data_IF_367111060693
#
_entry.id   IF_367111060693
#
_cell.length_a   1.000
_cell.length_b   1.000
_cell.length_c   1.000
_cell.angle_alpha   90.00
_cell.angle_beta   90.00
_cell.angle_gamma   90.00
#
_symmetry.space_group_name_H-M   'P 1'
#
loop_
_entity.id
_entity.type
_entity.pdbx_description
1 polymer ?
#
# COMPACT_ATOMS: atom_id res chain seq x y z
N UNK A 1 33.84 4.25 18.17
CA UNK A 1 32.89 4.95 17.31
C UNK A 1 33.20 5.39 16.43
N UNK A 2 34.29 5.96 15.61
CA UNK A 2 34.60 6.88 14.50
C UNK A 2 34.58 5.60 13.52
N UNK A 3 35.41 4.24 13.78
CA UNK A 3 35.79 3.21 13.05
C UNK A 3 34.52 2.50 12.04
N UNK A 4 33.78 2.31 13.09
CA UNK A 4 32.79 1.17 12.41
C UNK A 4 31.46 2.73 12.07
N UNK A 5 31.30 3.64 11.95
CA UNK A 5 30.74 4.87 10.77
C UNK A 5 31.44 5.03 9.55
N UNK A 6 33.11 5.13 9.28
CA UNK A 6 33.68 5.40 8.34
C UNK A 6 33.85 3.77 7.34
N UNK A 7 33.66 2.69 7.94
CA UNK A 7 33.25 1.15 7.37
C UNK A 7 31.95 1.74 7.05
N UNK A 8 30.70 1.82 7.53
CA UNK A 8 29.28 1.93 6.76
C UNK A 8 29.30 2.89 5.93
N UNK A 9 29.75 3.89 5.69
CA UNK A 9 29.43 4.98 4.73
C UNK A 9 30.47 4.69 3.63
N UNK A 10 31.92 3.54 3.74
CA UNK A 10 32.89 3.09 2.69
C UNK A 10 31.83 1.96 2.32
N UNK A 11 30.67 1.12 2.46
CA UNK A 11 29.85 0.07 2.54
C UNK A 11 29.00 0.80 1.47
N UNK A 12 28.11 2.03 1.88
CA UNK A 12 27.47 2.93 1.04
C UNK A 12 27.93 3.39 -0.19
N UNK A 13 29.40 3.78 -0.31
CA UNK A 13 30.38 4.53 -1.55
C UNK A 13 30.50 3.20 -2.39
N UNK A 14 30.06 1.79 -1.87
CA UNK A 14 30.65 0.91 -2.62
C UNK A 14 29.33 0.33 -3.26
N UNK A 15 27.90 0.96 -3.51
CA UNK A 15 27.37 0.55 -4.12
C UNK A 15 26.90 0.38 -5.35
N UNK A 16 27.32 -0.66 -6.00
CA UNK A 16 27.67 -1.50 -7.20
C UNK A 16 26.49 -0.32 -8.12
N UNK A 17 26.75 0.78 -8.88
CA UNK A 17 25.88 1.19 -9.35
C UNK A 17 25.54 0.64 -10.58
N UNK A 18 25.96 -0.58 -11.32
CA UNK A 18 25.46 -0.97 -12.66
C UNK A 18 23.87 -1.98 -12.28
N UNK A 19 24.34 -2.15 -9.98
CA UNK A 19 23.13 -2.43 -10.17
C UNK A 19 21.79 -1.71 -9.42
N UNK A 20 22.23 -0.61 -9.47
CA UNK A 20 21.14 0.81 -9.61
C UNK A 20 20.68 0.99 -10.90
N UNK A 21 20.57 0.32 -12.23
CA UNK A 21 19.93 -0.07 -13.66
C UNK A 21 18.52 -0.26 -13.51
N UNK A 22 17.27 0.14 -13.50
CA UNK A 22 16.24 -0.21 -13.78
C UNK A 22 15.82 -0.90 -13.04
N UNK A 23 15.32 -0.43 -11.58
CA UNK A 23 14.42 -0.60 -10.42
C UNK A 23 14.95 -1.44 -9.38
N UNK A 24 15.66 -1.42 -9.12
CA UNK A 24 16.75 -2.49 -8.05
C UNK A 24 15.62 -2.23 -6.62
N UNK A 25 15.33 -2.72 -5.81
CA UNK A 25 14.88 -2.81 -4.79
C UNK A 25 15.25 -1.28 -3.93
N UNK A 26 16.34 -1.24 -3.60
CA UNK A 26 16.68 0.22 -3.37
C UNK A 26 16.58 1.75 -4.14
N UNK A 27 16.10 1.64 -5.22
CA UNK A 27 15.61 2.41 -5.77
C UNK A 27 13.67 3.13 -5.57
N UNK A 28 13.39 1.57 -5.82
CA UNK A 28 11.85 1.44 -5.09
C UNK A 28 11.23 1.81 -4.33
N UNK A 29 12.09 1.10 -3.19
CA UNK A 29 11.53 1.72 -1.99
C UNK A 29 12.24 3.05 -1.53
N UNK A 30 13.04 3.22 -2.18
CA UNK A 30 13.36 5.16 -2.02
C UNK A 30 12.82 6.12 -2.78
N UNK A 31 11.93 5.66 -4.27
CA UNK A 31 11.01 6.51 -5.02
C UNK A 31 9.56 6.15 -3.80
N UNK A 32 8.96 4.94 -3.45
CA UNK A 32 7.86 5.03 -2.45
C UNK A 32 8.37 5.99 -1.23
N UNK A 33 9.41 5.96 -0.62
CA UNK A 33 9.68 6.87 0.44
C UNK A 33 9.33 8.22 -0.30
N UNK A 34 9.76 8.78 -1.14
CA UNK A 34 9.66 10.51 -1.71
C UNK A 34 7.83 10.75 -0.79
N UNK A 35 6.99 9.89 -1.20
CA UNK A 35 5.66 10.47 -1.13
C UNK A 35 5.11 10.17 0.63
N UNK A 36 6.46 10.10 1.76
CA UNK A 36 6.27 9.89 2.97
C UNK A 36 5.79 11.07 3.26
N UNK A 37 4.61 11.51 4.66
CA UNK A 37 3.77 12.49 4.91
C UNK A 37 3.03 13.21 4.38
N UNK A 38 2.70 12.43 2.82
CA UNK A 38 1.76 13.51 2.23
C UNK A 38 0.37 12.21 2.14
N UNK A 39 -0.64 12.85 1.12
CA UNK A 39 -1.51 12.15 0.91
C UNK A 39 -1.08 12.04 -1.02
N UNK A 40 -1.63 10.74 -0.89
CA UNK A 40 -2.05 9.84 -2.57
C UNK A 40 -3.69 10.01 -2.19
N UNK A 41 -4.23 10.56 -3.86
CA UNK A 41 -5.48 10.88 -3.75
C UNK A 41 -6.05 10.09 -4.99
N UNK A 42 -7.02 9.06 -4.68
CA UNK A 42 -7.66 8.13 -6.02
C UNK A 42 -8.56 9.53 -7.10
N UNK A 43 -8.00 9.25 -7.79
CA UNK A 43 -9.19 10.02 -9.17
C UNK A 43 -9.08 9.30 -10.44
N UNK A 44 -10.57 9.54 -10.65
CA UNK A 44 -11.21 8.76 -12.29
C UNK A 44 -11.00 9.66 -13.02
N UNK A 45 -10.29 10.97 -13.55
CA UNK A 45 -10.59 11.45 -14.80
C UNK A 45 -9.32 12.77 -14.47
N UNK A 46 -8.66 13.42 -15.77
CA UNK A 46 -7.86 14.52 -15.46
C UNK A 46 -8.22 15.73 -14.17
N UNK A 47 -9.49 16.05 -14.21
CA UNK A 47 -9.88 16.98 -13.50
C UNK A 47 -9.83 16.63 -12.16
N UNK A 48 -10.41 15.41 -11.25
CA UNK A 48 -9.41 15.44 -10.16
C UNK A 48 -8.78 15.23 -10.00
N UNK A 49 -7.28 14.55 -10.97
CA UNK A 49 -6.06 14.91 -10.77
C UNK A 49 -5.50 16.06 -10.59
N UNK A 50 -6.55 16.99 -11.88
CA UNK A 50 -5.51 18.52 -11.27
C UNK A 50 -6.31 19.23 -9.49
N UNK A 51 -7.23 18.13 -9.19
CA UNK A 51 -7.85 19.33 -7.89
C UNK A 51 -6.50 18.61 -7.17
N UNK A 52 -6.38 17.31 -6.75
CA UNK A 52 -5.22 16.39 -6.27
C UNK A 52 -4.13 17.42 -6.17
N UNK A 53 -3.03 17.77 -7.42
CA UNK A 53 -2.39 18.19 -7.39
C UNK A 53 -1.91 19.79 -6.93
N UNK A 54 -3.66 20.50 -7.25
CA UNK A 54 -3.54 21.91 -6.16
C UNK A 54 -3.63 21.59 -5.20
N UNK A 55 -4.29 20.52 -4.64
CA UNK A 55 -4.15 20.81 -3.11
C UNK A 55 -2.65 20.18 -2.36
N UNK A 56 -2.15 19.69 -3.12
CA UNK A 56 -0.41 19.33 -2.53
C UNK A 56 -0.58 18.01 -2.45
N UNK A 57 -0.99 17.28 -2.95
CA UNK A 57 -1.12 15.52 -2.73
C UNK A 57 0.35 15.42 -4.12
N UNK A 58 0.81 14.06 -2.57
CA UNK A 58 1.90 14.12 -2.86
C UNK A 58 2.51 12.94 -4.07
N UNK A 59 0.88 12.15 -4.89
CA UNK A 59 0.64 11.31 -5.83
C UNK A 59 -0.97 11.33 -5.99
N UNK A 60 -1.43 10.83 -7.11
CA UNK A 60 -2.48 10.66 -7.52
C UNK A 60 -2.14 8.73 -7.99
N UNK A 61 -3.49 8.08 -7.46
CA UNK A 61 -4.33 6.98 -8.22
C UNK A 61 -5.67 7.13 -8.90
N UNK A 62 -4.90 6.55 -10.44
CA UNK A 62 -5.41 6.32 -11.05
C UNK A 62 -7.03 5.36 -11.11
N UNK A 63 -7.73 5.47 -10.81
CA UNK A 63 -9.06 4.41 -10.75
C UNK A 63 -9.98 4.51 -11.81
N UNK A 64 -10.71 3.41 -12.72
CA UNK A 64 -11.79 3.55 -12.87
C UNK A 64 -13.12 4.70 -12.37
N UNK A 65 -13.04 3.79 -11.27
CA UNK A 65 -14.44 4.13 -10.51
C UNK A 65 -13.83 4.33 -9.43
N UNK A 66 -14.38 5.54 -8.18
CA UNK A 66 -14.08 5.47 -6.65
C UNK A 66 -14.48 4.29 -6.38
N UNK A 67 -13.47 3.44 -5.02
CA UNK A 67 -14.33 2.32 -4.00
C UNK A 67 -15.70 2.52 -4.11
N UNK A 68 -16.06 3.89 -3.53
CA UNK A 68 -18.17 3.73 -3.24
C UNK A 68 -18.63 3.65 -4.55
N UNK A 69 -18.23 3.54 -5.83
CA UNK A 69 -18.52 3.62 -6.81
C UNK A 69 -18.59 1.34 -7.06
N UNK A 70 -17.54 0.96 -7.14
CA UNK A 70 -17.28 -0.30 -7.56
C UNK A 70 -18.08 -0.82 -6.09
N UNK A 71 -18.01 0.01 -5.12
CA UNK A 71 -19.46 -1.36 -4.16
C UNK A 71 -20.58 -1.20 -4.45
N UNK A 72 -21.53 0.23 -4.64
CA UNK A 72 -22.09 0.19 -4.98
C UNK A 72 -22.92 -0.65 -6.43
N UNK A 73 -22.07 -0.78 -7.57
CA UNK A 73 -22.43 -0.79 -8.92
C UNK A 73 -21.78 -2.31 -9.41
N UNK A 74 -21.08 -3.08 -7.99
CA UNK A 74 -21.07 -4.58 -8.20
C UNK A 74 -20.01 -5.14 -9.28
N UNK A 75 -19.97 -6.20 -9.42
CA UNK A 75 -19.22 -7.07 -10.56
C UNK A 75 -17.82 -7.11 -10.58
N UNK A 76 -17.53 -7.07 -11.71
CA UNK A 76 -15.45 -7.33 -11.37
C UNK A 76 -15.25 -6.07 -12.03
N UNK A 77 -14.18 -5.78 -10.61
CA UNK A 77 -13.62 -4.44 -11.00
C UNK A 77 -12.46 -4.75 -11.45
N UNK A 78 -11.73 -4.47 -12.55
CA UNK A 78 -10.57 -4.06 -13.13
C UNK A 78 -9.49 -3.44 -13.68
N UNK A 79 -8.45 -3.09 -13.85
CA UNK A 79 -7.60 -2.08 -13.86
C UNK A 79 -8.39 -1.09 -14.99
N UNK A 80 -8.10 0.12 -15.01
CA UNK A 80 -8.75 1.01 -15.56
C UNK A 80 -8.55 1.42 -17.12
N UNK A 81 -9.20 1.81 -17.82
CA UNK A 81 -8.57 2.15 -19.39
C UNK A 81 -7.59 3.08 -19.59
N UNK A 82 -6.82 2.28 -20.91
CA UNK A 82 -5.30 3.21 -21.34
C UNK A 82 -5.46 4.71 -21.23
N UNK A 83 -6.51 5.28 -21.88
CA UNK A 83 -6.88 6.43 -22.58
C UNK A 83 -7.17 7.22 -20.94
N UNK A 84 -7.76 6.75 -19.92
CA UNK A 84 -8.04 7.60 -19.00
C UNK A 84 -6.76 7.48 -18.30
N UNK A 85 -6.03 6.14 -18.00
CA UNK A 85 -4.75 6.61 -17.50
C UNK A 85 -3.62 7.66 -18.34
N UNK A 86 -3.77 7.53 -19.30
CA UNK A 86 -2.75 8.43 -20.33
C UNK A 86 -3.31 9.69 -19.97
N UNK A 87 -4.34 10.19 -19.71
CA UNK A 87 -5.18 11.33 -19.99
C UNK A 87 -5.08 12.24 -18.15
N UNK A 88 -5.00 11.27 -17.37
CA UNK A 88 -4.38 11.66 -15.65
C UNK A 88 -2.78 12.30 -16.27
N UNK A 89 -2.04 10.99 -16.64
CA UNK A 89 -0.78 11.61 -16.76
C UNK A 89 0.18 12.44 -17.66
N UNK A 90 -0.98 12.82 -18.87
CA UNK A 90 -0.76 14.03 -19.52
C UNK A 90 -1.67 15.27 -18.73
N UNK A 91 -1.89 15.50 -17.64
CA UNK A 91 -2.39 16.75 -16.69
C UNK A 91 -2.40 16.93 -15.60
N UNK A 92 -1.03 15.70 -14.81
CA UNK A 92 -0.34 16.01 -13.74
C UNK A 92 1.24 15.87 -13.56
N UNK A 93 1.62 16.88 -12.87
CA UNK A 93 3.17 16.74 -13.14
C UNK A 93 4.06 15.74 -11.54
N UNK A 94 2.75 15.58 -10.24
CA UNK A 94 3.03 14.44 -9.52
C UNK A 94 3.35 13.07 -10.01
N UNK A 95 3.52 11.74 -9.03
CA UNK A 95 3.78 10.67 -9.64
C UNK A 95 2.13 10.10 -9.71
N UNK A 96 1.91 9.40 -10.83
CA UNK A 96 0.73 8.75 -11.33
C UNK A 96 1.08 7.10 -10.77
N UNK A 97 0.21 6.57 -10.19
CA UNK A 97 -0.11 5.47 -9.55
C UNK A 97 -1.34 5.02 -10.21
N UNK A 98 -1.42 3.01 -11.01
CA UNK A 98 -2.79 3.17 -10.90
C UNK A 98 -2.71 1.73 -10.51
N UNK A 99 -3.97 0.87 -10.39
CA UNK A 99 -4.40 -0.48 -9.93
C UNK A 99 -4.45 -1.81 -10.61
N UNK A 100 -3.63 -2.74 -10.25
CA UNK A 100 -3.87 -4.03 -11.03
C UNK A 100 -4.26 -5.13 -10.12
N UNK A 101 -4.74 -6.06 -10.83
CA UNK A 101 -5.95 -6.93 -10.09
C UNK A 101 -4.74 -7.88 -9.31
N UNK A 102 -4.77 -8.48 -7.72
CA UNK A 102 -4.25 -9.24 -7.37
C UNK A 102 -3.72 -10.59 -8.42
N UNK A 103 -2.48 -10.48 -8.66
CA UNK A 103 -2.12 -11.99 -9.18
C UNK A 103 -2.19 -11.83 -10.98
N UNK A 104 -2.74 -10.55 -11.43
CA UNK A 104 -2.54 -10.38 -12.70
C UNK A 104 -1.42 -9.75 -13.58
N UNK A 105 -0.63 -10.71 -13.33
CA UNK A 105 0.84 -9.84 -14.37
C UNK A 105 0.79 -8.78 -16.01
N UNK A 106 -0.08 -9.47 -16.71
CA UNK A 106 -0.86 -8.88 -17.38
C UNK A 106 -1.13 -7.09 -17.55
N UNK A 107 -1.85 -7.42 -16.72
CA UNK A 107 -2.41 -6.08 -16.31
C UNK A 107 -1.20 -4.72 -15.81
N UNK A 108 -0.42 -5.42 -14.53
CA UNK A 108 0.96 -5.26 -14.08
C UNK A 108 2.27 -4.30 -15.27
N UNK A 109 2.17 -5.25 -16.74
CA UNK A 109 2.63 -4.95 -17.66
C UNK A 109 2.24 -4.02 -18.24
N UNK A 110 0.94 -4.21 -18.55
CA UNK A 110 0.44 -2.91 -19.60
C UNK A 110 0.84 -1.51 -18.92
N UNK A 111 0.46 -1.36 -17.48
CA UNK A 111 0.71 -0.20 -16.49
C UNK A 111 2.12 0.10 -16.65
N UNK A 112 3.24 -0.71 -16.71
CA UNK A 112 4.67 -0.54 -16.66
C UNK A 112 4.62 0.14 -18.14
N UNK A 113 4.79 -0.23 -18.85
CA UNK A 113 4.69 -0.06 -20.47
C UNK A 113 3.92 1.31 -20.72
N UNK A 114 3.07 1.74 -19.62
CA UNK A 114 2.03 2.97 -20.30
C UNK A 114 3.03 3.56 -19.19
N UNK A 115 4.17 3.91 -18.68
CA UNK A 115 5.26 4.57 -17.48
C UNK A 115 4.73 4.85 -16.21
N UNK A 116 3.28 4.70 -15.95
CA UNK A 116 3.06 4.74 -14.59
C UNK A 116 4.46 4.58 -13.59
N UNK A 117 4.22 5.55 -12.57
CA UNK A 117 5.58 5.84 -11.81
C UNK A 117 5.02 4.37 -10.72
N UNK A 118 3.95 4.34 -10.00
CA UNK A 118 3.92 2.62 -9.44
C UNK A 118 2.47 2.22 -9.89
N UNK A 119 2.39 0.51 -9.25
CA UNK A 119 1.29 0.06 -9.76
C UNK A 119 0.93 -0.56 -7.97
N UNK A 120 -0.08 -0.17 -8.16
CA UNK A 120 -0.89 -0.81 -6.50
C UNK A 120 -1.93 -2.50 -7.18
N UNK A 121 -1.50 -3.36 -6.61
CA UNK A 121 -1.95 -4.60 -7.00
C UNK A 121 -2.91 -4.78 -5.50
N UNK A 122 -3.93 -4.79 -5.85
CA UNK A 122 -5.04 -3.66 -5.29
C UNK A 122 -6.36 -5.06 -5.38
N UNK A 123 -6.10 -5.50 -3.55
CA UNK A 123 -7.79 -6.00 -3.42
C UNK A 123 -9.04 -5.21 -3.40
N UNK A 124 -8.84 -3.67 -4.00
CA UNK A 124 -10.16 -2.97 -4.10
C UNK A 124 -10.56 -3.82 -5.34
N UNK A 125 -9.96 -3.90 -7.10
CA UNK A 125 -10.05 -4.78 -7.81
C UNK A 125 -10.17 -6.00 -7.21
N UNK A 126 -11.09 -6.93 -8.42
CA UNK A 126 -11.31 -8.19 -8.24
C UNK A 126 -10.28 -9.34 -8.75
N UNK A 127 -9.68 -9.86 -7.83
CA UNK A 127 -8.42 -11.10 -7.77
C UNK A 127 -8.67 -11.75 -9.16
N UNK A 128 -7.09 -12.31 -9.61
CA UNK A 128 -7.51 -12.97 -10.92
C UNK A 128 -6.69 -13.67 -10.67
N UNK A 129 -5.72 -13.71 -9.50
CA UNK A 129 -5.47 -15.62 -9.18
C UNK A 129 -5.88 -15.75 -7.68
N UNK A 130 -6.26 -16.93 -7.47
CA UNK A 130 -6.60 -16.89 -5.93
C UNK A 130 -5.66 -16.91 -5.05
N UNK A 131 -4.42 -18.14 -5.47
CA UNK A 131 -3.18 -18.14 -4.75
C UNK A 131 -2.34 -17.77 -4.48
N UNK A 132 -1.98 -16.60 -5.50
CA UNK A 132 -0.85 -15.76 -5.64
C UNK A 132 -0.80 -14.28 -6.20
N UNK A 133 0.58 -13.41 -5.35
CA UNK A 133 0.33 -11.98 -5.96
C UNK A 133 1.30 -12.12 -7.23
N UNK A 134 1.74 -11.09 -7.49
CA UNK A 134 2.08 -10.66 -8.58
C UNK A 134 3.86 -10.84 -7.91
N UNK A 135 4.94 -11.17 -9.13
CA UNK A 135 6.45 -11.45 -8.73
C UNK A 135 7.04 -10.07 -9.24
N UNK A 136 6.42 -8.81 -8.02
CA UNK A 136 7.06 -7.61 -8.69
C UNK A 136 8.55 -7.54 -8.43
N UNK A 137 9.29 -8.10 -8.46
CA UNK A 137 11.03 -7.94 -8.51
C UNK A 137 11.65 -7.93 -9.96
N UNK A 138 10.51 -8.98 -11.22
CA UNK A 138 10.22 -8.83 -12.53
C UNK A 138 9.96 -7.42 -13.02
N UNK A 139 9.81 -6.58 -11.92
CA UNK A 139 9.17 -5.08 -12.72
C UNK A 139 10.31 -3.78 -12.43
N UNK A 140 10.22 -3.17 -13.31
CA UNK A 140 11.13 -1.68 -13.11
C UNK A 140 10.82 -0.95 -12.22
N UNK A 141 9.33 -0.46 -12.04
CA UNK A 141 8.44 0.39 -11.65
C UNK A 141 8.18 -0.36 -9.81
N UNK A 142 8.24 0.73 -9.12
CA UNK A 142 7.65 0.21 -7.14
C UNK A 142 6.20 -0.27 -7.42
N UNK A 143 5.95 -1.20 -6.25
CA UNK A 143 4.53 -1.68 -6.37
C UNK A 143 3.95 -1.35 -4.87
N UNK A 144 3.01 -1.24 -4.68
CA UNK A 144 2.22 -0.45 -3.85
C UNK A 144 1.42 -2.32 -3.24
N UNK A 145 1.07 -2.30 -1.88
CA UNK A 145 0.55 -3.88 -1.62
C UNK A 145 -0.55 -3.35 -0.42
N UNK A 146 -1.52 -4.22 -0.23
CA UNK A 146 -2.45 -4.14 1.04
C UNK A 146 -1.77 -5.00 1.55
N UNK A 147 -2.46 -5.02 2.81
CA UNK A 147 -1.84 -5.94 4.27
C UNK A 147 -2.43 -5.62 5.96
N UNK A 148 -3.03 -6.68 6.18
CA UNK A 148 -3.85 -7.03 7.39
C UNK A 148 -2.95 -7.07 8.69
N UNK A 149 -1.62 -7.67 8.50
CA UNK A 149 -1.04 -7.82 9.83
C UNK A 149 0.43 -8.29 8.97
N UNK A 150 1.37 -7.94 10.34
CA UNK A 150 3.25 -8.02 9.81
C UNK A 150 2.93 -9.08 9.11
N UNK A 151 2.35 -10.63 8.93
CA UNK A 151 3.10 -11.74 8.46
C UNK A 151 2.62 -11.51 6.56
N UNK A 152 1.67 -10.99 6.11
CA UNK A 152 0.97 -10.61 5.35
C UNK A 152 1.71 -9.27 4.81
N UNK A 153 2.05 -8.52 5.44
CA UNK A 153 3.14 -7.20 5.09
C UNK A 153 4.46 -7.81 4.46
N UNK A 154 5.26 -8.88 5.08
CA UNK A 154 6.38 -9.77 4.92
C UNK A 154 6.27 -10.25 3.91
N UNK A 155 5.26 -11.28 3.48
CA UNK A 155 4.97 -11.56 2.37
C UNK A 155 4.66 -10.73 1.19
N UNK A 156 4.36 -9.74 0.86
CA UNK A 156 4.24 -8.68 0.20
C UNK A 156 5.81 -7.57 -0.24
N UNK A 157 6.14 -7.93 0.84
CA UNK A 157 8.03 -7.15 0.86
C UNK A 157 8.53 -8.18 0.31
N UNK A 158 9.08 -9.38 0.80
CA UNK A 158 9.28 -10.77 0.02
C UNK A 158 9.47 -10.65 -1.40
N UNK A 159 7.88 -10.58 -2.19
CA UNK A 159 7.59 -10.63 -3.54
C UNK A 159 8.14 -9.23 -3.82
N UNK A 160 8.98 -8.12 -3.50
CA UNK A 160 9.13 -7.03 -3.74
C UNK A 160 8.21 -5.98 -4.05
N UNK A 161 7.29 -5.71 -2.83
CA UNK A 161 6.67 -4.46 -2.49
C UNK A 161 7.33 -3.39 -2.12
N UNK A 162 6.96 -2.40 -2.29
CA UNK A 162 8.45 -1.18 -1.96
C UNK A 162 7.11 -0.15 -0.83
N UNK A 163 6.19 -0.29 -1.00
CA UNK A 163 5.21 0.59 0.00
C UNK A 163 4.13 -0.68 0.46
N UNK A 164 3.75 -0.10 1.62
CA UNK A 164 2.86 -1.24 2.18
C UNK A 164 1.34 -0.51 2.88
N UNK A 165 0.17 -0.78 2.97
CA UNK A 165 -0.74 0.03 3.03
C UNK A 165 -1.77 -1.20 3.58
N UNK A 166 -2.84 -0.34 4.85
CA UNK A 166 -3.55 -1.46 5.52
C UNK A 166 -4.81 -1.74 4.30
N UNK A 167 -5.44 -2.21 4.43
CA UNK A 167 -6.60 -3.08 3.81
C UNK A 167 -7.94 -2.33 3.81
N UNK A 168 -7.54 -1.26 4.58
CA UNK A 168 -9.37 -1.09 5.17
C UNK A 168 -10.23 -0.59 4.47
N UNK A 169 -11.77 -0.51 4.49
CA UNK A 169 -12.63 -0.93 3.94
C UNK A 169 -12.87 0.61 3.46
N UNK A 170 -12.22 0.57 1.99
CA UNK A 170 -12.05 1.84 1.19
C UNK A 170 -13.09 2.23 0.52
N UNK A 171 -14.24 3.18 0.59
CA UNK A 171 -15.09 3.99 -0.23
C UNK A 171 -16.62 3.62 0.90
N UNK A 172 -16.29 3.60 2.32
CA UNK A 172 -17.05 3.03 3.59
C UNK A 172 -17.14 4.26 4.18
N UNK A 173 -15.95 5.19 4.59
CA UNK A 173 -15.85 6.29 4.98
C UNK A 173 -16.10 6.03 6.85
N UNK A 174 -15.76 4.68 7.00
CA UNK A 174 -14.88 3.87 7.93
C UNK A 174 -14.01 3.66 8.49
N UNK A 175 -13.23 4.07 9.12
CA UNK A 175 -11.85 4.11 9.46
C UNK A 175 -11.44 2.83 10.37
N UNK A 176 -12.51 1.74 10.91
CA UNK A 176 -12.26 0.88 12.42
C UNK A 176 -10.94 -0.12 11.59
N UNK A 177 -11.16 -0.44 10.12
CA UNK A 177 -10.88 -1.74 9.55
C UNK A 177 -9.32 -1.31 9.33
N UNK A 178 -8.72 0.09 8.85
CA UNK A 178 -7.45 0.80 8.83
C UNK A 178 -6.64 0.93 10.28
N UNK A 179 -8.02 1.31 10.85
CA UNK A 179 -7.17 1.40 12.51
C UNK A 179 -6.44 0.16 13.32
N UNK A 180 -7.56 -0.96 12.60
CA UNK A 180 -7.43 -2.75 12.84
C UNK A 180 -5.89 -2.51 12.82
N UNK A 181 -5.87 -2.91 11.26
CA UNK A 181 -4.56 -3.49 10.51
C UNK A 181 -3.48 -2.67 10.99
N UNK A 182 -3.57 -1.12 11.20
CA UNK A 182 -2.25 -0.30 11.60
C UNK A 182 -1.70 -1.02 13.12
N UNK A 183 -2.71 -1.02 13.83
CA UNK A 183 -2.62 -1.55 15.55
C UNK A 183 -2.16 -2.98 15.43
N UNK A 184 -2.18 -4.02 14.41
CA UNK A 184 -2.13 -5.13 14.26
C UNK A 184 -0.51 -5.36 13.97
N UNK A 185 -0.10 -4.64 12.87
CA UNK A 185 0.79 -4.61 12.35
C UNK A 185 2.07 -4.10 13.53
N UNK A 186 1.75 -2.65 14.35
CA UNK A 186 2.59 -2.53 15.36
C UNK A 186 2.66 -3.05 15.88
N UNK A 187 1.61 -3.97 16.80
CA UNK A 187 1.95 -4.62 17.91
C UNK A 187 2.16 -5.86 17.95
N UNK A 188 2.27 -6.48 16.13
CA UNK A 188 3.52 -7.40 15.76
C UNK A 188 4.84 -7.48 15.87
N UNK A 189 5.07 -6.10 15.28
CA UNK A 189 6.22 -5.79 15.29
C UNK A 189 7.08 -5.59 16.59
N UNK A 190 6.11 -4.88 18.13
CA UNK A 190 6.98 -5.47 18.90
C UNK A 190 7.02 -6.42 19.52
N UNK A 191 6.44 -7.12 19.27
CA UNK A 191 6.22 -8.92 19.39
C UNK A 191 7.64 -9.15 19.27
N UNK A 192 7.94 -9.15 17.67
CA UNK A 192 9.00 -9.48 16.74
C UNK A 192 10.24 -9.06 17.65
N UNK A 193 10.18 -7.84 17.91
CA UNK A 193 11.33 -7.05 18.80
C UNK A 193 11.83 -8.01 20.20
N UNK A 194 11.22 -8.88 20.65
CA UNK A 194 10.88 -9.12 21.57
C UNK A 194 11.68 -10.86 21.56
N UNK A 195 11.18 -11.46 20.43
CA UNK A 195 11.90 -12.85 20.17
C UNK A 195 13.77 -13.28 20.16
N UNK A 196 13.51 -14.01 20.43
CA UNK A 196 15.03 -14.86 19.71
C UNK A 196 15.13 -15.48 18.87
N UNK A 197 16.53 -16.01 18.39
CA UNK A 197 16.47 -16.38 17.20
C UNK A 197 15.43 -18.12 17.08
N UNK A 198 15.30 -18.38 17.41
CA UNK A 198 14.05 -19.61 17.88
C UNK A 198 13.00 -18.89 17.64
N UNK A 199 12.62 -17.90 18.03
CA UNK A 199 11.23 -17.47 17.82
C UNK A 199 10.91 -16.71 16.93
N UNK A 200 12.11 -15.92 16.13
CA UNK A 200 12.02 -15.28 14.67
C UNK A 200 11.85 -16.86 13.83
N UNK A 201 12.34 -17.86 14.08
CA UNK A 201 12.32 -19.14 12.84
C UNK A 201 10.80 -19.57 13.31
N UNK A 202 10.27 -19.79 14.08
CA UNK A 202 8.87 -20.17 14.52
C UNK A 202 7.76 -19.17 13.42
N UNK A 203 8.36 -17.87 13.65
CA UNK A 203 7.42 -16.94 12.90
C UNK A 203 7.62 -17.12 10.95
N UNK A 204 8.72 -17.44 10.54
CA UNK A 204 9.25 -17.45 9.09
C UNK A 204 8.53 -18.70 9.21
N UNK A 205 8.43 -19.91 9.83
CA UNK A 205 7.84 -20.86 9.07
C UNK A 205 6.22 -20.96 9.09
N UNK A 206 5.74 -19.89 10.19
CA UNK A 206 3.93 -19.33 9.93
C UNK A 206 4.25 -18.80 8.52
N UNK A 207 4.84 -17.63 8.25
CA UNK A 207 4.75 -17.23 7.05
C UNK A 207 5.08 -17.91 5.93
N UNK A 208 5.93 -18.73 5.63
CA UNK A 208 5.87 -19.89 4.87
C UNK A 208 4.97 -20.68 4.77
N UNK A 209 3.97 -21.39 5.35
CA UNK A 209 3.05 -21.98 5.42
C UNK A 209 1.50 -21.51 4.49
N UNK A 210 2.03 -19.74 4.65
CA UNK A 210 1.33 -19.01 3.25
C UNK A 210 0.82 -19.50 2.29
N UNK A 211 2.22 -20.20 1.56
CA UNK A 211 2.64 -20.39 0.32
C UNK A 211 2.75 -21.58 -0.33
N UNK A 212 1.99 -21.92 0.71
CA UNK A 212 1.96 -23.96 0.57
C UNK A 212 0.12 -23.86 0.09
N UNK A 213 -0.86 -22.71 -0.42
CA UNK A 213 -2.12 -22.56 -0.34
C UNK A 213 -2.12 -23.41 -1.71
N UNK A 214 -1.65 -23.78 -2.92
CA UNK A 214 -1.89 -24.54 -3.76
C UNK A 214 -1.53 -25.39 -3.71
N UNK A 215 -0.71 -26.09 -3.01
CA UNK A 215 -0.52 -27.66 -2.46
C UNK A 215 -1.46 -28.00 -2.09
N UNK A 216 -2.30 -27.09 -0.65
CA UNK A 216 -3.31 -27.63 0.07
C UNK A 216 -4.90 -27.71 -0.90
N UNK A 217 -4.98 -27.09 -1.83
CA UNK A 217 -6.04 -27.24 -2.55
C UNK A 217 -5.68 -28.21 -3.53
N UNK A 218 -4.72 -28.96 -4.05
CA UNK A 218 -4.73 -29.83 -4.19
C UNK A 218 -5.17 -31.29 -4.00
N UNK A 219 -5.84 -32.41 -4.98
CA UNK A 219 -6.02 -33.71 -4.39
C UNK A 219 -5.23 -34.48 -4.90
N UNK A 220 -3.89 -34.05 -5.06
CA UNK A 220 -2.55 -35.05 -5.71
C UNK A 220 -1.81 -35.34 -4.58
N UNK A 221 -1.60 -36.30 -3.92
CA UNK A 221 -0.13 -36.89 -2.93
C UNK A 221 1.41 -36.21 -3.70
N UNK A 222 1.74 -35.31 -2.71
CA UNK A 222 3.34 -35.39 -2.83
C UNK A 222 3.54 -33.90 -3.72
N UNK A 223 2.60 -32.62 -4.41
CA UNK A 223 2.64 -32.01 -4.85
C UNK A 223 3.95 -31.05 -4.24
N UNK A 224 4.71 -30.85 -4.82
CA UNK A 224 5.81 -29.51 -3.96
C UNK A 224 5.19 -27.96 -4.96
N UNK A 225 5.17 -27.53 -3.96
CA UNK A 225 4.60 -26.12 -3.87
C UNK A 225 5.70 -25.46 -4.69
N UNK A 226 5.05 -25.10 -5.90
CA UNK A 226 6.29 -23.96 -6.72
C UNK A 226 5.51 -22.48 -6.89
N UNK A 227 5.96 -21.61 -6.65
CA UNK A 227 5.50 -20.16 -6.07
C UNK A 227 5.93 -19.34 -7.41
N UNK A 228 5.29 -18.60 -7.65
CA UNK A 228 5.87 -17.56 -9.00
C UNK A 228 6.92 -16.90 -8.09
N UNK A 229 7.31 -16.69 -7.07
CA UNK A 229 8.48 -16.40 -6.26
C UNK A 229 9.93 -17.29 -6.32
N UNK A 230 9.93 -18.33 -6.73
CA UNK A 230 10.75 -19.67 -6.88
C UNK A 230 10.11 -20.85 -5.68
N UNK A 231 10.58 -21.78 -5.69
CA UNK A 231 10.08 -23.23 -4.61
C UNK A 231 10.07 -22.86 -3.54
N UNK A 232 9.19 -23.29 -2.75
CA UNK A 232 9.36 -23.18 -1.06
C UNK A 232 10.43 -23.97 -0.25
N UNK A 233 11.90 -23.00 -0.17
CA UNK A 233 13.03 -23.92 -0.02
C UNK A 233 13.59 -23.14 1.43
N UNK A 234 14.63 -23.00 1.38
CA UNK A 234 15.85 -22.75 2.54
C UNK A 234 16.14 -21.05 1.83
N UNK A 235 15.93 -20.89 0.48
CA UNK A 235 16.80 -19.73 0.39
C UNK A 235 15.71 -18.88 0.47
N UNK A 236 14.06 -19.13 0.03
CA UNK A 236 13.06 -18.62 0.53
C UNK A 236 12.59 -18.70 2.07
N UNK A 237 13.06 -19.34 2.70
CA UNK A 237 13.29 -19.45 4.30
C UNK A 237 14.01 -18.00 4.62
N UNK A 238 15.30 -18.10 4.23
CA UNK A 238 16.37 -16.75 4.77
C UNK A 238 16.10 -15.54 4.19
N UNK A 239 15.28 -15.38 2.92
CA UNK A 239 14.94 -14.41 2.51
C UNK A 239 13.91 -13.57 3.44
N UNK A 240 13.02 -14.10 3.73
CA UNK A 240 11.73 -14.06 5.00
C UNK A 240 11.98 -13.73 6.30
N UNK A 241 13.12 -14.40 6.33
CA UNK A 241 13.62 -14.23 8.15
C UNK A 241 14.72 -12.96 7.93
N UNK A 242 15.52 -12.75 6.70
CA UNK A 242 15.99 -11.48 6.84
C UNK A 242 14.97 -10.47 6.91
N UNK A 243 14.05 -10.43 6.31
CA UNK A 243 13.17 -9.31 6.67
C UNK A 243 12.30 -8.98 7.46
N UNK A 244 12.34 -10.07 8.68
CA UNK A 244 11.82 -10.25 10.33
C UNK A 244 12.89 -9.82 10.72
N UNK A 245 14.43 -9.91 10.63
CA UNK A 245 15.29 -9.64 11.33
C UNK A 245 15.97 -8.34 10.98
N UNK A 246 15.22 -7.43 9.72
CA UNK A 246 15.14 -6.02 9.44
C UNK A 246 14.29 -5.34 10.52
N UNK A 247 12.99 -6.04 10.16
CA UNK A 247 11.91 -5.52 11.01
C UNK A 247 12.37 -5.36 12.40
N UNK A 248 13.10 -6.38 13.19
CA UNK A 248 13.69 -6.56 14.88
C UNK A 248 14.03 -5.07 14.60
N UNK A 249 14.85 -5.09 14.29
CA UNK A 249 16.37 -3.89 14.16
C UNK A 249 15.89 -2.40 14.02
N UNK A 250 15.33 -2.07 12.67
CA UNK A 250 14.22 -0.82 12.81
C UNK A 250 13.08 -0.51 13.68
N UNK A 251 12.30 -1.71 14.24
CA UNK A 251 11.28 -1.40 15.23
C UNK A 251 10.01 -0.94 14.19
N UNK A 252 10.32 -1.10 12.96
CA UNK A 252 8.98 -0.71 11.71
C UNK A 252 9.31 -1.40 10.55
N UNK A 253 8.53 -1.41 9.28
CA UNK A 253 8.18 -2.29 8.59
C UNK A 253 9.51 -1.87 7.56
N UNK A 254 10.68 -2.15 6.49
CA UNK A 254 11.51 -1.88 5.75
C UNK A 254 11.14 -0.81 4.61
N UNK A 255 9.62 -0.89 4.38
CA UNK A 255 9.45 0.05 3.28
C UNK A 255 8.06 1.00 4.18
N UNK A 256 7.88 2.15 3.83
CA UNK A 256 6.94 2.64 4.09
C UNK A 256 5.21 2.71 3.55
N UNK A 257 4.69 2.82 5.09
CA UNK A 257 3.59 1.87 5.33
C UNK A 257 2.38 3.13 5.52
N UNK A 258 1.34 3.19 4.49
CA UNK A 258 0.54 3.85 4.67
C UNK A 258 -1.15 3.38 5.27
N UNK A 259 -1.80 4.29 5.21
CA UNK A 259 -3.23 3.96 5.92
C UNK A 259 -4.18 4.30 4.48
N UNK A 260 -4.98 2.95 4.19
CA UNK A 260 -5.79 3.52 3.43
C UNK A 260 -7.32 2.87 3.77
N UNK A 261 -8.48 3.30 3.60
CA UNK A 261 -9.72 2.55 3.13
C UNK A 261 -10.37 3.44 4.72
N UNK A 262 -11.43 4.27 4.29
CA UNK A 262 -12.22 4.70 5.49
C UNK A 262 -11.97 6.23 5.83
N UNK A 263 -10.78 6.89 5.22
CA UNK A 263 -10.35 8.43 5.70
C UNK A 263 -11.45 9.15 5.10
N UNK A 264 -12.60 10.11 6.04
CA UNK A 264 -13.65 10.93 5.49
C UNK A 264 -12.99 11.86 5.70
N UNK A 265 -12.43 12.64 7.04
CA UNK A 265 -12.31 13.81 7.85
C UNK A 265 -10.93 13.97 8.02
N UNK A 266 -10.43 15.26 7.90
CA UNK A 266 -9.32 15.58 8.35
C UNK A 266 -9.07 15.16 9.80
N UNK A 267 -9.89 15.34 10.79
CA UNK A 267 -9.62 14.25 11.89
C UNK A 267 -9.25 12.87 11.72
N UNK A 268 -9.98 12.05 10.99
CA UNK A 268 -9.22 10.58 10.98
C UNK A 268 -8.21 10.83 10.07
N UNK A 269 -7.54 11.36 8.83
CA UNK A 269 -6.53 11.67 8.82
C UNK A 269 -5.30 11.92 9.63
N UNK A 270 -5.39 12.90 10.52
CA UNK A 270 -4.31 13.35 11.48
C UNK A 270 -4.30 12.04 12.34
N UNK A 271 -5.87 11.48 13.05
CA UNK A 271 -5.91 10.55 13.62
C UNK A 271 -4.73 9.24 12.95
N UNK A 272 -5.02 8.66 12.20
CA UNK A 272 -4.12 7.64 11.02
C UNK A 272 -2.37 8.18 11.00
N UNK A 273 -2.05 9.40 10.77
CA UNK A 273 -1.02 9.58 11.30
C UNK A 273 -0.33 9.95 12.53
N UNK A 274 -0.81 9.93 13.66
CA UNK A 274 -0.74 9.84 15.22
C UNK A 274 -0.15 8.43 15.21
N UNK A 275 -0.55 7.27 14.62
CA UNK A 275 -0.76 6.00 14.94
C UNK A 275 0.37 5.61 14.29
N UNK A 276 1.13 6.56 13.74
CA UNK A 276 2.67 6.03 13.12
C UNK A 276 2.71 5.65 11.36
N UNK A 277 1.80 5.84 10.80
CA UNK A 277 1.31 5.55 9.58
C UNK A 277 2.31 6.84 8.82
N UNK A 278 2.72 6.28 7.42
CA UNK A 278 3.99 7.32 6.74
C UNK A 278 3.07 8.02 6.02
N UNK A 279 1.84 7.82 5.71
CA UNK A 279 1.05 8.46 4.64
C UNK A 279 -0.17 7.96 4.78
N UNK A 280 -1.54 8.48 4.02
CA UNK A 280 -2.64 8.32 3.76
C UNK A 280 -2.99 8.07 2.29
N UNK A 281 -3.52 7.43 2.27
CA UNK A 281 -4.52 6.66 0.62
C UNK A 281 -6.18 7.24 0.88
N UNK A 282 -6.50 8.41 0.09
CA UNK A 282 -8.02 8.72 -0.05
C UNK A 282 -8.59 9.14 -1.18
N UNK A 283 -10.07 8.49 -1.33
CA UNK A 283 -10.65 8.47 -2.76
C UNK A 283 -12.04 8.93 -2.64
N UNK A 284 -12.98 8.37 -2.05
CA UNK A 284 -14.33 8.58 -1.82
C UNK A 284 -14.67 9.60 -1.14
N UNK A 285 -13.48 9.99 0.01
CA UNK A 285 -13.50 11.04 1.30
C UNK A 285 -13.45 12.20 0.54
N UNK A 286 -13.01 12.25 -0.58
CA UNK A 286 -12.60 13.72 -1.18
C UNK A 286 -13.89 13.76 -1.90
N UNK A 287 -14.13 13.05 -3.21
CA UNK A 287 -14.51 13.41 -4.61
C UNK A 287 -15.69 12.62 -4.33
N UNK A 288 -16.29 12.02 -3.18
CA UNK A 288 -17.34 12.26 -2.92
C UNK A 288 -18.36 13.20 -2.14
N UNK A 289 -17.66 13.71 -1.71
CA UNK A 289 -18.17 15.27 -1.10
C UNK A 289 -18.68 16.07 -2.03
N UNK A 290 -19.23 16.76 -1.36
CA UNK A 290 -20.40 17.83 -2.04
C UNK A 290 -19.46 19.17 -2.55
N UNK A 291 -17.58 19.19 -1.74
CA UNK A 291 -16.71 20.01 -2.80
C UNK A 291 -15.34 19.52 -2.41
N UNK A 292 -15.09 18.55 -3.29
CA UNK A 292 -13.54 18.12 -3.62
C UNK A 292 -12.67 19.13 -3.20
N UNK A 293 -12.71 19.98 -3.69
CA UNK A 293 -11.60 21.09 -3.16
C UNK A 293 -11.07 21.38 -2.13
N UNK A 294 -12.11 21.83 -1.49
CA UNK A 294 -11.87 22.13 -0.41
C UNK A 294 -11.74 20.88 0.93
N UNK A 295 -11.95 19.59 0.50
CA UNK A 295 -12.12 18.62 1.15
C UNK A 295 -10.43 18.12 0.88
N UNK A 296 -10.10 18.48 -0.05
CA UNK A 296 -8.68 17.54 -0.84
C UNK A 296 -7.75 19.05 0.34
N UNK A 297 -7.62 20.46 0.19
CA UNK A 297 -7.49 21.02 0.89
C UNK A 297 -7.29 20.87 2.43
N UNK A 298 -8.05 20.64 2.91
CA UNK A 298 -8.50 19.85 4.26
C UNK A 298 -8.04 18.73 4.98
N UNK A 299 -8.01 17.69 3.92
CA UNK A 299 -7.21 16.74 4.26
C UNK A 299 -5.16 16.73 4.01
N UNK A 300 -5.14 17.78 2.68
CA UNK A 300 -4.01 17.56 3.12
C UNK A 300 -3.35 18.66 4.06
N UNK A 301 -4.22 19.49 4.78
CA UNK A 301 -4.05 20.11 5.58
C UNK A 301 -3.46 19.77 7.28
N UNK A 302 -4.33 18.75 7.30
CA UNK A 302 -4.72 17.83 8.68
C UNK A 302 -3.35 16.67 8.17
N UNK A 303 -2.97 16.25 7.23
CA UNK A 303 -2.10 15.27 7.03
C UNK A 303 -0.76 15.73 7.34
N UNK A 304 -0.57 16.73 7.03
CA UNK A 304 0.87 17.53 7.03
C UNK A 304 0.84 18.57 8.76
N UNK A 305 -0.09 18.64 9.18
CA UNK A 305 0.20 19.13 10.78
C UNK A 305 -0.43 18.40 11.44
N UNK A 306 -0.01 17.31 11.47
CA UNK A 306 -1.15 15.76 11.95
C UNK A 306 -0.93 16.28 13.68
N UNK A 307 -0.02 16.71 13.81
CA UNK A 307 0.26 16.77 15.29
C UNK A 307 0.05 18.17 16.36
N UNK A 308 -0.63 18.80 15.53
CA UNK A 308 -0.57 20.42 15.69
C UNK A 308 -2.58 20.48 16.02
N UNK A 309 -3.06 20.57 16.80
CA UNK A 309 -4.51 20.35 16.98
C UNK A 309 -5.10 21.67 16.49
N UNK A 310 -4.77 22.67 16.70
CA UNK A 310 -5.15 23.94 16.05
C UNK A 310 -5.09 23.89 14.64
N UNK A 311 -4.21 23.87 13.74
CA UNK A 311 -4.47 23.32 12.27
C UNK A 311 -5.26 22.18 12.39
N UNK A 312 -5.49 21.14 12.59
CA UNK A 312 -6.49 20.18 12.43
C UNK A 312 -7.59 20.55 12.68
N UNK A 313 -8.04 21.45 14.01
CA UNK A 313 -9.31 22.50 14.09
C UNK A 313 -9.88 23.03 12.65
N UNK A 314 -8.58 24.20 12.59
CA UNK A 314 -8.62 25.14 11.35
C UNK A 314 -9.49 24.04 9.80
N UNK A 315 -8.13 23.02 9.38
CA UNK A 315 -8.71 21.73 8.51
C UNK A 315 -10.45 21.00 8.40
N UNK A 316 -10.62 20.70 10.00
CA UNK A 316 -12.28 20.45 10.23
C UNK A 316 -13.27 21.53 9.65
N UNK A 317 -12.68 23.14 10.14
CA UNK A 317 -13.89 23.83 9.84
C UNK A 317 -14.05 23.91 8.41
N UNK A 318 -13.08 24.11 7.59
CA UNK A 318 -13.53 23.90 5.70
C UNK A 318 -14.44 23.17 5.91
N UNK A 319 -14.50 21.88 6.42
CA UNK A 319 -15.48 20.90 5.87
C UNK A 319 -16.68 21.87 6.72
N UNK A 320 -17.63 22.78 6.93
CA UNK A 320 -19.10 22.96 7.07
C UNK A 320 -19.80 22.95 6.21
N UNK A 321 -21.04 21.74 6.67
CA UNK A 321 -21.79 21.76 4.99
C UNK A 321 -21.09 20.96 4.31
N UNK A 322 -20.52 20.18 4.25
CA UNK A 322 -19.57 19.16 3.27
C UNK A 322 -19.39 17.82 3.41
N UNK A 323 -19.78 17.07 4.13
CA UNK A 323 -19.57 16.03 4.94
C UNK A 323 -19.52 14.91 3.88
N UNK A 324 -19.04 13.72 3.15
CA UNK A 324 -19.20 12.51 2.88
C UNK A 324 -20.06 11.81 3.69
N UNK A 325 -20.74 10.82 3.07
CA UNK A 325 -21.96 10.03 3.73
C UNK A 325 -21.04 8.53 2.94
N UNK A 326 -21.09 8.06 4.46
CA UNK A 326 -20.39 6.83 4.67
C UNK A 326 -21.48 5.70 4.61
N UNK A 327 -20.83 4.49 4.34
CA UNK A 327 -21.50 3.18 4.47
C UNK A 327 -20.97 2.31 5.90
N UNK A 328 -22.17 1.66 6.43
CA UNK A 328 -21.73 1.09 7.94
C UNK A 328 -20.64 -0.20 7.75
N UNK A 329 -19.58 -0.79 8.30
CA UNK A 329 -19.03 -2.13 7.61
C UNK A 329 -19.79 -3.47 8.16
N UNK A 330 -20.89 -3.17 9.01
CA UNK A 330 -21.69 -4.71 9.12
C UNK A 330 -22.78 -4.78 8.15
N UNK A 331 -23.45 -3.64 7.19
CA UNK A 331 -23.52 -3.47 6.31
C UNK A 331 -23.08 -4.21 4.87
N UNK A 332 -21.70 -4.43 5.04
CA UNK A 332 -21.07 -4.77 3.86
C UNK A 332 -21.23 -6.14 3.14
N UNK A 333 -21.40 -6.06 2.02
CA UNK A 333 -21.98 -7.68 1.04
C UNK A 333 -20.60 -7.91 1.19
N UNK A 334 -19.85 -7.51 0.15
CA UNK A 334 -17.88 -7.50 0.12
C UNK A 334 -16.68 -6.76 0.95
N UNK A 335 -16.04 -7.51 1.47
CA UNK A 335 -14.92 -7.27 2.40
C UNK A 335 -13.78 -7.12 1.69
N UNK A 336 -12.88 -6.23 1.32
CA UNK A 336 -11.88 -5.78 0.99
C UNK A 336 -10.65 -6.66 1.42
N UNK A 337 -10.24 -6.54 3.15
CA UNK A 337 -9.40 -7.44 4.00
C UNK A 337 -9.81 -8.73 3.99
N UNK A 338 -10.69 -9.23 3.35
CA UNK A 338 -10.60 -10.97 2.90
C UNK A 338 -9.96 -11.06 1.51
N UNK A 339 -9.90 -9.95 0.88
CA UNK A 339 -9.36 -10.45 -0.84
C UNK A 339 -7.60 -10.82 -0.59
N UNK A 340 -7.07 -11.47 -1.37
CA UNK A 340 -5.77 -12.05 -0.98
C UNK A 340 -4.83 -11.92 -0.06
N UNK A 341 -5.39 -12.81 0.68
CA UNK A 341 -4.36 -13.22 1.87
C UNK A 341 -3.73 -14.06 2.18
#
# INVERSE_FOLDING_TARGET
MKGAYLEWLIDMVRTDFTQLRNGSDLLKRGFARMQQGGVIMDVVNPDQAAIAEDAGAVAVMALERVPADIRRDGGVARMSHPDMIQGILDCTSIPVMAKARIGHEGEARILESMGVDMVDESEVLTPADPFFHISKNDYSIPFVCGATGLGEAVRRIYEGASMIRTKGEAGTGNLVAAVTHARLIDQEIRQIQSLDETGIEKVTQMILQRYHVLADASELPGIHPMTPFGPIDDAMSNGIQSILLEVKEMGRLPVVTFSAGGIATPADASHMMRMGMDGIFVGSGIFKSTDPKTMADAIVLATAHFDNAEKVTEAMAMMLGKPMKGDELETLEIRYDQRGQ
#
